data_IF_018041702395
#
_entry.id   IF_018041702395
#
_cell.length_a   1.000
_cell.length_b   1.000
_cell.length_c   1.000
_cell.angle_alpha   90.00
_cell.angle_beta   90.00
_cell.angle_gamma   90.00
#
_symmetry.space_group_name_H-M   'P 1'
#
loop_
_entity.id
_entity.type
_entity.pdbx_description
1 polymer ?
#
# COMPACT_ATOMS: atom_id res chain seq x y z
N UNK A 1 7.35 15.83 -17.85
CA UNK A 1 7.54 15.11 -17.63
C UNK A 1 9.15 14.80 -16.96
N UNK A 2 9.30 13.70 -15.72
CA UNK A 2 10.35 14.10 -14.92
C UNK A 2 11.04 12.67 -15.17
N UNK A 3 10.76 11.96 -16.15
CA UNK A 3 10.97 10.86 -16.31
C UNK A 3 11.15 11.19 -18.41
N UNK A 4 12.35 10.36 -18.56
CA UNK A 4 12.87 10.04 -20.31
C UNK A 4 11.86 8.39 -20.44
N UNK A 5 10.84 8.10 -21.14
CA UNK A 5 9.97 7.13 -21.79
C UNK A 5 10.77 6.06 -22.15
N UNK A 6 12.42 6.16 -22.50
CA UNK A 6 13.28 5.05 -22.70
C UNK A 6 13.62 4.47 -21.04
N UNK A 7 13.85 5.52 -20.25
CA UNK A 7 14.50 5.18 -18.84
C UNK A 7 12.79 4.22 -18.02
N UNK A 8 11.77 4.96 -18.18
CA UNK A 8 10.82 3.95 -17.73
C UNK A 8 10.68 2.75 -18.43
N UNK A 9 11.10 2.57 -19.58
CA UNK A 9 10.88 1.50 -20.34
C UNK A 9 11.60 0.49 -20.35
N UNK A 10 13.25 1.02 -19.85
CA UNK A 10 14.13 -0.20 -18.79
C UNK A 10 14.21 -0.17 -17.97
N UNK A 11 12.94 0.39 -16.88
CA UNK A 11 13.15 -0.17 -15.56
C UNK A 11 11.91 -0.96 -15.60
N UNK A 12 10.60 -0.80 -16.38
CA UNK A 12 10.00 -1.66 -16.53
C UNK A 12 10.09 -3.09 -16.91
N UNK A 13 11.00 -3.12 -18.21
CA UNK A 13 11.59 -4.71 -18.64
C UNK A 13 12.39 -5.57 -17.32
N UNK A 14 13.02 -4.74 -16.65
CA UNK A 14 13.82 -5.15 -15.49
C UNK A 14 13.08 -6.06 -14.34
N UNK A 15 11.83 -5.37 -14.18
CA UNK A 15 10.67 -5.51 -13.59
C UNK A 15 10.14 -6.95 -13.76
N UNK A 16 9.94 -7.87 -12.81
CA UNK A 16 9.72 -9.12 -12.85
C UNK A 16 7.66 -8.81 -13.18
N UNK A 17 7.17 -10.24 -13.87
CA UNK A 17 5.57 -9.63 -13.44
C UNK A 17 5.48 -10.05 -12.04
N UNK A 18 4.13 -9.00 -11.45
CA UNK A 18 2.99 -9.43 -11.05
C UNK A 18 2.34 -10.21 -10.91
N UNK A 19 1.76 -10.69 -9.57
CA UNK A 19 0.67 -11.71 -9.87
C UNK A 19 -0.39 -11.53 -10.53
N UNK A 20 -0.71 -12.75 -11.16
CA UNK A 20 -2.10 -11.99 -11.84
C UNK A 20 -3.05 -11.75 -11.31
N UNK A 21 -3.63 -11.51 -10.03
CA UNK A 21 -4.42 -11.22 -9.25
C UNK A 21 -4.29 -9.67 -9.02
N UNK A 22 -2.26 -9.44 -8.98
CA UNK A 22 -2.25 -7.84 -9.35
C UNK A 22 -2.55 -6.88 -10.22
N UNK A 23 -1.71 -7.70 -11.34
CA UNK A 23 -2.00 -7.29 -12.75
C UNK A 23 -3.44 -7.15 -12.91
N UNK A 24 -4.27 -8.02 -12.76
CA UNK A 24 -5.89 -7.49 -13.17
C UNK A 24 -6.42 -6.41 -12.37
N UNK A 25 -6.30 -6.13 -10.85
CA UNK A 25 -6.80 -5.07 -10.32
C UNK A 25 -6.00 -3.79 -10.57
N UNK A 26 -4.69 -4.42 -11.20
CA UNK A 26 -4.24 -2.49 -11.82
C UNK A 26 -4.89 -2.22 -13.34
N UNK A 27 -4.76 -3.37 -14.23
CA UNK A 27 -5.71 -3.00 -15.02
C UNK A 27 -7.22 -2.50 -14.78
N UNK A 28 -7.87 -3.14 -13.88
CA UNK A 28 -9.35 -2.61 -13.17
C UNK A 28 -9.28 -0.97 -12.95
N UNK A 29 -8.51 -0.59 -12.31
CA UNK A 29 -8.17 0.77 -11.39
C UNK A 29 -7.72 1.92 -12.95
N UNK A 30 -7.04 1.02 -13.61
CA UNK A 30 -6.55 1.81 -14.53
C UNK A 30 -7.75 2.02 -15.68
N UNK A 31 -8.56 1.09 -15.35
CA UNK A 31 -9.76 0.98 -16.59
C UNK A 31 -10.63 2.61 -15.98
N UNK A 32 -10.70 2.39 -14.58
CA UNK A 32 -12.03 2.72 -14.03
C UNK A 32 -11.61 4.16 -13.07
N UNK A 33 -9.72 4.93 -14.12
CA UNK A 33 -9.08 5.99 -13.35
C UNK A 33 -9.12 6.27 -11.95
N UNK A 34 -9.02 5.25 -11.49
CA UNK A 34 -8.74 5.32 -10.05
C UNK A 34 -6.83 5.09 -9.90
N UNK A 35 -6.60 6.65 -9.39
CA UNK A 35 -5.40 6.65 -8.79
C UNK A 35 -4.48 5.35 -7.86
N UNK A 36 -3.74 4.62 -8.60
CA UNK A 36 -2.92 3.34 -7.75
C UNK A 36 -1.29 4.20 -8.18
N UNK A 37 -0.73 3.37 -7.42
CA UNK A 37 0.98 3.47 -7.44
C UNK A 37 1.60 3.17 -8.60
N UNK A 38 2.65 4.19 -9.28
CA UNK A 38 2.94 3.58 -10.69
C UNK A 38 4.03 1.67 -10.62
N UNK A 39 4.38 1.50 -11.44
CA UNK A 39 4.98 0.20 -11.20
C UNK A 39 6.59 0.50 -11.01
N UNK A 40 6.94 1.16 -11.09
CA UNK A 40 8.14 2.16 -10.41
C UNK A 40 8.08 2.22 -9.08
N UNK A 41 7.10 2.70 -8.60
CA UNK A 41 7.22 2.49 -6.98
C UNK A 41 6.70 1.31 -6.81
N UNK A 42 5.93 0.10 -7.32
CA UNK A 42 5.52 -1.17 -6.77
C UNK A 42 6.58 -1.51 -7.00
N UNK A 43 8.07 -1.31 -8.11
CA UNK A 43 9.45 -1.87 -7.74
C UNK A 43 10.12 -1.30 -6.31
N UNK A 44 10.13 -0.34 -6.16
CA UNK A 44 10.70 0.34 -5.16
C UNK A 44 10.58 -0.40 -3.76
N UNK A 45 8.96 -0.57 -3.52
CA UNK A 45 8.42 -1.53 -1.92
C UNK A 45 8.95 -2.93 -2.31
N UNK A 46 8.77 -3.81 -3.10
CA UNK A 46 9.24 -5.02 -3.16
C UNK A 46 10.58 -5.03 -2.78
N UNK A 47 11.40 -3.88 -3.45
CA UNK A 47 13.28 -3.86 -3.24
C UNK A 47 13.24 -3.79 -1.63
N UNK A 48 12.38 -2.52 -0.85
CA UNK A 48 12.38 -2.11 0.17
C UNK A 48 12.42 -2.89 1.12
N UNK A 49 11.17 -3.74 0.63
CA UNK A 49 10.03 -5.03 1.68
C UNK A 49 11.26 -5.86 1.98
N UNK A 50 11.61 -6.40 0.90
CA UNK A 50 13.04 -7.61 0.81
C UNK A 50 14.28 -7.01 1.57
N UNK A 51 14.75 -5.65 1.66
CA UNK A 51 15.78 -5.73 2.40
C UNK A 51 15.52 -5.62 4.14
N UNK A 52 14.14 -4.71 4.36
CA UNK A 52 13.58 -4.56 5.53
C UNK A 52 13.49 -5.59 6.31
N UNK A 53 12.55 -6.42 5.51
CA UNK A 53 11.69 -7.82 6.32
C UNK A 53 10.47 -7.47 7.63
N UNK A 54 10.09 -6.14 6.94
CA UNK A 54 9.16 -5.86 8.16
C UNK A 54 7.80 -6.86 8.29
N UNK A 55 7.68 -6.78 9.54
CA UNK A 55 6.41 -7.48 10.14
C UNK A 55 5.28 -7.16 10.18
N UNK A 56 5.49 -5.65 10.51
CA UNK A 56 3.61 -4.99 11.16
C UNK A 56 3.83 -3.96 9.99
N UNK A 57 3.45 -3.89 9.20
CA UNK A 57 3.18 -2.57 7.95
C UNK A 57 2.12 -1.98 8.11
N UNK A 58 1.83 -0.58 7.92
CA UNK A 58 0.74 0.11 8.28
C UNK A 58 0.98 1.27 6.91
N UNK A 59 -0.11 1.59 6.06
CA UNK A 59 -0.63 1.77 4.82
C UNK A 59 -1.89 2.79 5.27
N UNK A 60 -1.32 4.29 4.84
CA UNK A 60 -2.00 5.48 4.99
C UNK A 60 -3.38 5.33 3.62
N UNK A 61 -4.08 5.35 3.20
CA UNK A 61 -4.84 5.63 2.13
C UNK A 61 -4.51 3.91 0.61
N UNK A 62 -5.92 3.23 0.99
CA UNK A 62 -5.87 1.59 0.75
C UNK A 62 -5.78 2.15 -0.95
N UNK A 63 -7.14 2.97 -1.25
CA UNK A 63 -7.42 3.24 -2.76
C UNK A 63 -8.42 2.34 -3.26
N UNK A 64 -7.70 1.20 -3.73
CA UNK A 64 -8.74 0.04 -4.26
C UNK A 64 -7.93 -1.40 -3.65
N UNK A 65 -6.56 -1.20 -2.65
CA UNK A 65 -6.06 -2.13 -2.24
C UNK A 65 -4.84 -2.89 -2.85
N UNK A 66 -4.90 -2.14 -4.33
CA UNK A 66 -3.55 -2.70 -5.25
C UNK A 66 -2.42 -2.65 -4.59
N UNK A 67 -1.92 -1.80 -3.59
CA UNK A 67 -0.36 -1.89 -2.94
C UNK A 67 -0.73 -2.46 -2.01
N UNK A 68 -1.45 -2.53 -0.99
CA UNK A 68 -1.45 -3.57 0.23
C UNK A 68 -1.27 -5.30 -0.62
N UNK A 69 -1.97 -5.44 -1.19
CA UNK A 69 -1.99 -6.88 -2.21
C UNK A 69 -0.62 -6.77 -2.51
N UNK A 70 0.05 -6.22 -3.16
CA UNK A 70 1.51 -6.22 -3.72
C UNK A 70 2.30 -6.37 -3.01
N UNK A 71 2.26 -5.62 -1.79
CA UNK A 71 3.16 -5.73 -0.55
C UNK A 71 2.74 -7.12 -0.05
N UNK A 72 1.51 -7.48 0.66
CA UNK A 72 1.23 -8.79 0.62
C UNK A 72 2.09 -9.97 0.63
N UNK A 73 2.12 -9.93 -1.27
CA UNK A 73 3.15 -11.10 -1.58
C UNK A 73 4.94 -11.09 -1.72
N UNK A 74 5.13 -9.70 -0.82
CA UNK A 74 6.39 -9.39 -1.13
C UNK A 74 7.15 -9.41 0.61
N UNK A 75 6.20 -9.75 1.36
CA UNK A 75 6.83 -9.91 2.69
C UNK A 75 6.68 -11.17 3.20
N UNK A 76 7.33 -11.46 4.61
CA UNK A 76 7.62 -12.52 5.44
C UNK A 76 5.94 -13.44 5.67
N UNK A 77 5.79 -14.63 5.60
CA UNK A 77 4.51 -15.16 6.15
C UNK A 77 3.61 -14.63 7.38
N UNK A 78 4.21 -14.45 8.15
CA UNK A 78 4.35 -13.93 9.89
C UNK A 78 3.83 -12.46 9.80
N UNK A 79 3.83 -11.57 8.65
CA UNK A 79 3.89 -10.32 8.45
C UNK A 79 2.70 -9.83 8.75
N UNK A 80 1.90 -8.73 8.56
CA UNK A 80 1.15 -8.21 8.60
C UNK A 80 0.87 -6.70 8.38
N UNK A 81 0.03 -6.50 7.48
CA UNK A 81 -0.81 -4.88 6.62
C UNK A 81 -1.76 -4.57 7.67
N UNK A 82 -1.58 -2.97 8.40
CA UNK A 82 -2.90 -2.27 8.51
C UNK A 82 -3.12 -1.68 7.34
N UNK A 83 -4.02 -1.43 6.73
CA UNK A 83 -4.41 -0.39 5.44
C UNK A 83 -5.76 0.06 6.19
N UNK A 84 -5.86 2.08 5.16
CA UNK A 84 -6.83 2.35 6.37
C UNK A 84 -7.74 3.26 4.50
N UNK A 85 -8.60 3.30 5.07
CA UNK A 85 -9.87 4.05 3.32
C UNK A 85 -10.75 4.65 3.94
N UNK A 86 -11.41 6.09 3.77
CA UNK A 86 -12.29 6.51 4.13
C UNK A 86 -12.96 6.87 3.36
N UNK A 87 -12.77 6.21 1.80
CA UNK A 87 -14.26 6.45 0.51
C UNK A 87 -14.95 5.61 0.39
N UNK A 88 -16.44 5.31 0.84
CA UNK A 88 -17.14 4.09 0.92
C UNK A 88 -17.13 3.21 -0.01
N UNK A 89 -17.40 4.19 -1.49
CA UNK A 89 -16.99 3.00 -2.80
C UNK A 89 -15.47 2.58 -2.77
N UNK A 90 -14.37 3.19 -1.80
CA UNK A 90 -13.48 2.14 -2.31
C UNK A 90 -13.42 1.41 -1.47
N UNK A 91 -14.06 1.55 0.09
CA UNK A 91 -13.89 0.18 0.90
C UNK A 91 -14.35 -0.85 0.56
N UNK A 92 -15.45 -0.38 -0.10
CA UNK A 92 -16.01 -2.05 -0.85
C UNK A 92 -15.34 -3.21 -1.77
N UNK A 93 -14.59 -2.01 -2.82
CA UNK A 93 -13.52 -2.59 -3.33
C UNK A 93 -12.34 -2.89 -3.08
N UNK A 94 -11.81 -2.58 -2.09
CA UNK A 94 -10.59 -2.77 -1.07
C UNK A 94 -10.91 -4.39 -0.38
N UNK A 95 -12.08 -4.38 0.14
CA UNK A 95 -12.76 -5.85 0.77
C UNK A 95 -12.73 -6.81 -0.44
N UNK A 96 -13.24 -6.54 -1.48
CA UNK A 96 -13.81 -7.40 -2.73
C UNK A 96 -11.85 -7.60 -3.30
N UNK A 97 -10.98 -7.15 -3.26
CA UNK A 97 -9.87 -7.20 -4.01
C UNK A 97 -9.14 -8.18 -2.73
N UNK A 98 -9.02 -7.94 -1.53
CA UNK A 98 -8.54 -8.63 -0.68
C UNK A 98 -9.07 -10.13 -0.42
N UNK A 99 -10.16 -10.15 -0.35
CA UNK A 99 -10.90 -11.97 -0.77
C UNK A 99 -10.17 -12.13 -1.82
N UNK A 100 -10.49 -11.59 -3.03
CA UNK A 100 -9.97 -12.08 -4.72
C UNK A 100 -9.06 -12.32 -4.63
N UNK A 101 -7.76 -12.10 -3.62
CA UNK A 101 -6.37 -12.69 -3.49
C UNK A 101 -6.32 -12.71 -2.24
N UNK A 102 -7.19 -13.62 -1.76
CA UNK A 102 -7.02 -14.56 -0.34
C UNK A 102 -5.95 -14.09 1.08
N UNK A 103 -6.70 -12.61 0.75
CA UNK A 103 -5.15 -11.82 1.50
C UNK A 103 -6.05 -11.35 2.93
N UNK A 104 -7.11 -12.12 3.46
CA UNK A 104 -7.98 -11.47 4.41
C UNK A 104 -7.34 -12.15 5.75
N UNK A 105 -6.16 -12.84 6.11
CA UNK A 105 -5.58 -13.16 6.81
C UNK A 105 -4.44 -12.23 7.50
N UNK A 106 -4.00 -11.82 5.92
CA UNK A 106 -2.70 -10.88 6.06
C UNK A 106 -3.07 -9.41 6.61
N UNK A 107 -3.66 -8.72 5.72
CA UNK A 107 -4.35 -7.45 5.40
C UNK A 107 -5.65 -7.23 6.15
N UNK A 108 -5.42 -6.01 7.06
CA UNK A 108 -6.26 -5.98 7.75
C UNK A 108 -6.98 -4.17 7.55
N UNK A 109 -8.41 -3.88 6.75
CA UNK A 109 -8.58 -2.88 6.52
C UNK A 109 -9.17 -2.15 7.79
N UNK A 110 -9.27 -1.02 8.24
CA UNK A 110 -9.70 -0.05 8.88
C UNK A 110 -10.17 1.12 8.08
N UNK A 111 -12.05 1.40 8.14
CA UNK A 111 -12.49 2.22 7.00
C UNK A 111 -12.85 3.60 8.04
N UNK A 112 -12.33 4.60 7.51
CA UNK A 112 -13.00 5.90 8.45
C UNK A 112 -11.65 6.79 7.90
N UNK A 113 -11.55 8.09 8.38
CA UNK A 113 -10.59 9.28 8.00
C UNK A 113 -9.31 8.97 9.12
N UNK A 114 -8.41 8.94 8.65
CA UNK A 114 -7.15 8.37 8.51
C UNK A 114 -6.28 8.87 10.02
N UNK A 115 -7.01 10.74 9.78
CA UNK A 115 -6.74 11.42 11.11
C UNK A 115 -6.86 10.73 12.51
N UNK A 116 -8.30 10.38 12.67
CA UNK A 116 -9.24 10.06 13.54
C UNK A 116 -8.66 8.81 14.11
N UNK A 117 -8.57 7.82 12.92
CA UNK A 117 -8.13 6.53 13.32
C UNK A 117 -6.42 6.11 13.46
N UNK A 118 -5.76 6.95 13.02
CA UNK A 118 -4.29 6.89 13.47
C UNK A 118 -4.08 7.77 14.87
N UNK A 119 -4.57 8.25 15.41
CA UNK A 119 -4.65 8.58 16.91
C UNK A 119 -4.99 7.48 17.46
N UNK A 120 -5.93 6.55 17.77
CA UNK A 120 -6.70 5.49 18.21
C UNK A 120 -5.64 4.45 17.94
N UNK A 121 -4.68 4.13 17.05
CA UNK A 121 -3.83 2.95 16.97
C UNK A 121 -2.53 3.14 17.85
N UNK A 122 -2.19 2.27 18.63
CA UNK A 122 -1.15 1.82 19.57
C UNK A 122 -0.53 0.59 19.21
N UNK A 123 0.87 0.75 19.67
CA UNK A 123 1.64 -0.31 18.94
C UNK A 123 2.72 0.29 17.87
N UNK A 124 3.26 -0.77 17.44
CA UNK A 124 4.77 0.16 16.41
C UNK A 124 4.65 -0.80 15.30
N UNK A 125 4.69 0.19 14.33
CA UNK A 125 5.32 -0.32 12.97
C UNK A 125 6.59 -0.11 12.17
N UNK A 126 7.35 -1.28 11.49
CA UNK A 126 8.17 -1.66 11.13
C UNK A 126 8.51 -0.53 10.09
N UNK A 127 7.29 -1.00 9.17
CA UNK A 127 7.40 -0.10 7.76
C UNK A 127 5.78 0.96 7.47
N UNK A 128 5.61 1.86 7.40
CA UNK A 128 4.89 3.16 6.87
C UNK A 128 4.99 3.53 5.77
N UNK A 129 3.85 3.12 5.23
CA UNK A 129 3.67 3.34 3.69
C UNK A 129 2.52 4.34 3.59
N UNK A 130 2.88 6.15 3.25
CA UNK A 130 2.10 6.89 3.17
C UNK A 130 1.26 7.63 1.61
N UNK A 131 0.21 7.02 1.40
CA UNK A 131 -0.38 7.77 0.08
C UNK A 131 -1.46 8.10 -0.07
N UNK A 132 -1.87 9.13 1.03
CA UNK A 132 -2.90 9.31 1.12
C UNK A 132 -3.13 11.02 0.69
N UNK A 133 -4.11 11.29 0.39
CA UNK A 133 -4.08 12.72 -0.57
C UNK A 133 -3.11 13.90 0.37
N UNK A 134 -2.43 14.46 -0.35
CA UNK A 134 -1.29 15.12 0.30
C UNK A 134 -1.70 16.71 1.13
N UNK A 135 -2.61 16.96 1.50
CA UNK A 135 -3.20 18.06 2.01
C UNK A 135 -3.26 17.57 3.88
N UNK A 136 -3.59 16.34 3.77
CA UNK A 136 -3.46 15.33 5.14
C UNK A 136 -2.03 15.17 5.47
N UNK A 137 -0.74 15.53 4.79
CA UNK A 137 0.52 14.23 5.35
C UNK A 137 0.84 15.43 6.57
N UNK A 138 1.07 16.64 6.64
CA UNK A 138 1.60 17.94 7.62
C UNK A 138 0.60 17.82 9.17
N UNK A 139 -1.12 17.20 8.78
CA UNK A 139 -1.66 16.73 10.03
C UNK A 139 -1.69 15.42 10.83
N UNK A 140 -1.12 14.56 9.40
CA UNK A 140 -1.40 12.77 9.94
C UNK A 140 0.32 12.38 10.77
N UNK A 141 1.08 13.06 10.06
CA UNK A 141 2.78 13.26 10.40
C UNK A 141 3.38 12.56 11.78
N UNK A 142 2.82 13.91 12.96
CA UNK A 142 2.63 13.47 14.10
C UNK A 142 2.74 12.41 14.78
N UNK A 143 1.40 11.70 14.50
CA UNK A 143 0.70 10.35 14.60
C UNK A 143 1.32 9.18 13.94
N UNK A 144 1.95 9.17 12.55
CA UNK A 144 2.32 8.36 11.94
C UNK A 144 4.22 8.21 12.59
N UNK A 145 4.30 9.70 12.64
CA UNK A 145 6.06 8.92 13.17
C UNK A 145 5.85 8.52 15.05
N UNK A 146 4.46 8.66 15.53
CA UNK A 146 4.60 8.13 17.10
C UNK A 146 3.97 6.62 16.90
N UNK A 147 3.69 6.32 16.30
CA UNK A 147 3.50 4.72 15.45
C UNK A 147 4.68 3.82 14.89
N UNK A 148 5.76 4.71 14.36
CA UNK A 148 6.65 4.43 13.62
C UNK A 148 8.15 3.51 14.74
N UNK A 149 8.19 2.28 14.39
CA UNK A 149 9.23 1.55 15.19
C UNK A 149 10.45 2.41 15.30
N UNK A 150 11.50 2.19 16.24
CA UNK A 150 12.83 2.73 16.25
C UNK A 150 14.01 1.74 14.85
N UNK A 151 14.17 2.09 14.10
CA UNK A 151 15.09 1.59 12.53
C UNK A 151 13.91 1.39 11.74
N UNK A 152 12.47 1.47 11.70
CA UNK A 152 11.71 1.49 10.81
C UNK A 152 11.69 2.55 9.59
#
# INVERSE_FOLDING_TARGET
MITDDRITSYIHSLAGNDSDICMQIEHEALSEGVPIIRKEMGCFLKTILAEKHPKNILEVGAAVGYSSILMSENIDAEAKITTIENYDKRIVKVKENIKRAGKESVITLLEGDAGEILKTLTGLYDFIFMDAAKAQYIIILPDVLRLLAPGG
#
